data_IF_430834175890
#
_entry.id   IF_430834175890
#
_cell.length_a   1.000
_cell.length_b   1.000
_cell.length_c   1.000
_cell.angle_alpha   90.00
_cell.angle_beta   90.00
_cell.angle_gamma   90.00
#
_symmetry.space_group_name_H-M   'P 1'
#
loop_
_entity.id
_entity.type
_entity.pdbx_description
1 polymer ?
#
# COMPACT_ATOMS: atom_id res chain seq x y z
N UNK A 1 30.64 -23.45 44.94
CA UNK A 1 29.12 -22.94 44.92
C UNK A 1 28.84 -21.65 44.22
N UNK A 2 27.99 -21.76 43.55
CA UNK A 2 28.17 -21.15 42.16
C UNK A 2 26.92 -19.90 42.72
N UNK A 3 26.95 -18.85 42.58
CA UNK A 3 25.77 -17.75 42.69
C UNK A 3 25.46 -17.76 41.21
N UNK A 4 24.24 -18.29 41.16
CA UNK A 4 23.27 -18.16 39.58
C UNK A 4 22.92 -16.17 39.94
N UNK A 5 23.79 -15.25 39.59
CA UNK A 5 22.80 -14.31 39.60
C UNK A 5 22.10 -14.08 37.95
N UNK A 6 20.70 -13.99 38.66
CA UNK A 6 19.46 -14.18 37.51
C UNK A 6 19.32 -12.67 37.54
N UNK A 7 19.50 -12.39 36.52
CA UNK A 7 19.48 -10.81 35.54
C UNK A 7 18.38 -11.16 34.63
N UNK A 8 17.01 -11.18 34.60
CA UNK A 8 15.74 -11.18 34.08
C UNK A 8 15.31 -10.46 33.36
N UNK A 9 15.53 -10.49 31.88
CA UNK A 9 15.05 -9.84 30.97
C UNK A 9 13.96 -9.68 30.77
N UNK A 10 13.23 -9.12 31.23
CA UNK A 10 11.59 -9.04 31.19
C UNK A 10 11.32 -7.40 30.49
N UNK A 11 10.45 -7.61 29.20
CA UNK A 11 10.37 -6.88 28.70
C UNK A 11 10.88 -6.42 27.09
N UNK A 12 11.18 -7.06 26.38
CA UNK A 12 11.21 -6.15 24.97
C UNK A 12 9.96 -7.01 24.16
N UNK A 13 8.58 -6.69 24.45
CA UNK A 13 7.48 -6.82 24.01
C UNK A 13 7.12 -5.89 23.18
N UNK A 14 6.81 -6.38 21.66
CA UNK A 14 7.12 -6.03 20.34
C UNK A 14 5.45 -5.55 20.84
N UNK A 15 5.10 -4.27 21.04
CA UNK A 15 3.27 -3.73 20.68
C UNK A 15 2.61 -3.95 19.30
N UNK A 16 1.83 -4.88 19.22
CA UNK A 16 1.33 -5.67 18.08
C UNK A 16 0.54 -4.13 17.60
N UNK A 17 0.74 -3.42 16.67
CA UNK A 17 0.21 -2.86 15.81
C UNK A 17 -1.20 -2.91 15.40
N UNK A 18 -2.32 -2.23 15.90
CA UNK A 18 -3.54 -2.70 15.48
C UNK A 18 -3.91 -1.92 14.41
N UNK A 19 -3.71 -2.56 13.17
CA UNK A 19 -3.69 -2.09 11.93
C UNK A 19 -4.94 -1.81 11.63
N UNK A 20 -5.66 -0.74 12.05
CA UNK A 20 -6.79 -0.24 11.82
C UNK A 20 -7.86 -0.97 10.11
N UNK A 21 -7.84 -2.41 10.39
CA UNK A 21 -8.78 -3.47 9.65
C UNK A 21 -10.04 -3.06 9.11
N UNK A 22 -10.64 -2.14 9.95
CA UNK A 22 -11.53 -1.59 8.49
C UNK A 22 -11.61 -0.47 8.10
N UNK A 23 -10.50 0.21 7.72
CA UNK A 23 -9.96 1.15 6.86
C UNK A 23 -9.04 0.26 5.70
N UNK A 24 -8.33 -0.64 6.15
CA UNK A 24 -8.24 -2.11 4.91
C UNK A 24 -9.24 -2.47 4.05
N UNK A 25 -10.53 -3.12 5.02
CA UNK A 25 -11.26 -3.46 4.31
C UNK A 25 -12.05 -2.58 3.70
N UNK A 26 -12.54 -1.46 3.62
CA UNK A 26 -12.91 -0.27 3.23
C UNK A 26 -12.14 -0.03 1.92
N UNK A 27 -10.67 0.21 1.82
CA UNK A 27 -10.09 0.25 0.77
C UNK A 27 -10.12 -0.63 -0.45
N UNK A 28 -10.26 -2.11 0.03
CA UNK A 28 -10.38 -3.59 -0.78
C UNK A 28 -11.71 -3.51 -1.07
N UNK A 29 -12.85 -3.04 -0.37
CA UNK A 29 -14.10 -3.02 -0.98
C UNK A 29 -14.23 -1.73 -2.29
N UNK A 30 -13.82 -0.52 -2.00
CA UNK A 30 -13.83 0.46 -3.38
C UNK A 30 -13.13 -0.11 -4.58
N UNK A 31 -12.17 -0.66 -4.05
CA UNK A 31 -11.24 -2.09 -5.08
C UNK A 31 -11.88 -2.45 -5.87
N UNK A 32 -12.96 -3.44 -5.06
CA UNK A 32 -13.70 -4.58 -5.69
C UNK A 32 -14.66 -4.25 -6.72
N UNK A 33 -15.16 -3.05 -5.60
CA UNK A 33 -16.58 -2.41 -6.36
C UNK A 33 -15.59 -1.46 -7.73
N UNK A 34 -14.62 -0.83 -7.89
CA UNK A 34 -14.69 -0.37 -9.06
C UNK A 34 -14.19 -1.38 -10.41
N UNK A 35 -13.35 -2.55 -10.07
CA UNK A 35 -13.29 -3.79 -10.72
C UNK A 35 -14.44 -4.11 -11.16
N UNK A 36 -15.38 -4.55 -10.36
CA UNK A 36 -16.54 -4.82 -11.24
C UNK A 36 -17.47 -3.78 -12.30
N UNK A 37 -17.45 -2.37 -11.74
CA UNK A 37 -17.95 -1.29 -12.77
C UNK A 37 -17.45 -1.29 -13.67
N UNK A 38 -15.70 -1.39 -13.67
CA UNK A 38 -14.81 -1.26 -14.73
C UNK A 38 -15.36 -2.46 -16.21
N UNK A 39 -15.34 -3.49 -15.03
CA UNK A 39 -16.05 -4.71 -16.32
C UNK A 39 -17.26 -4.33 -16.84
N UNK A 40 -18.35 -4.20 -15.95
CA UNK A 40 -19.42 -3.65 -16.34
C UNK A 40 -19.29 -2.98 -17.75
N UNK A 41 -18.85 -2.02 -17.47
CA UNK A 41 -18.57 -0.68 -18.42
C UNK A 41 -17.77 -1.16 -19.62
N UNK A 42 -16.89 -1.92 -19.64
CA UNK A 42 -16.52 -2.89 -20.91
C UNK A 42 -17.46 -3.96 -21.33
N UNK A 43 -18.37 -4.36 -20.86
CA UNK A 43 -19.26 -5.27 -21.65
C UNK A 43 -20.47 -3.62 -21.96
N UNK A 44 -20.57 -3.42 -21.08
CA UNK A 44 -22.15 -2.34 -21.66
C UNK A 44 -21.39 -1.94 -23.27
N UNK A 45 -19.84 -1.40 -23.41
CA UNK A 45 -19.32 -0.74 -24.57
C UNK A 45 -19.56 -2.26 -25.65
N UNK A 46 -19.34 -3.19 -25.77
CA UNK A 46 -18.75 -4.34 -26.23
C UNK A 46 -20.53 -4.08 -26.95
N UNK A 47 -21.35 -3.80 -26.40
CA UNK A 47 -22.78 -4.45 -26.47
C UNK A 47 -23.65 -3.23 -27.16
N UNK A 48 -22.49 -1.76 -27.24
CA UNK A 48 -23.26 -0.48 -28.17
C UNK A 48 -24.31 0.00 -26.98
N UNK A 49 -24.65 -0.66 -26.01
CA UNK A 49 -26.19 0.10 -25.37
C UNK A 49 -25.45 1.35 -25.09
N UNK A 50 -25.97 2.59 -25.59
CA UNK A 50 -25.99 4.05 -25.12
C UNK A 50 -24.63 4.98 -24.30
N UNK A 51 -23.59 5.38 -25.48
CA UNK A 51 -22.59 5.96 -25.27
C UNK A 51 -22.29 6.59 -24.15
N UNK A 52 -23.90 7.63 -23.94
CA UNK A 52 -23.71 8.13 -22.21
C UNK A 52 -23.82 7.63 -21.37
N UNK A 53 -24.26 6.41 -21.20
CA UNK A 53 -24.30 5.52 -19.97
C UNK A 53 -23.35 4.58 -19.93
N UNK A 54 -22.28 4.14 -20.73
CA UNK A 54 -20.82 3.91 -20.55
C UNK A 54 -20.19 4.58 -20.01
N UNK A 55 -20.51 6.09 -20.86
CA UNK A 55 -19.19 7.01 -20.03
C UNK A 55 -19.24 7.23 -18.79
N UNK A 56 -20.67 7.52 -17.97
CA UNK A 56 -21.17 7.91 -16.65
C UNK A 56 -20.74 6.70 -15.88
N UNK A 57 -20.38 5.47 -15.94
CA UNK A 57 -20.03 4.17 -15.79
C UNK A 57 -18.83 4.29 -15.42
N UNK A 58 -17.75 4.66 -16.37
CA UNK A 58 -16.76 4.61 -16.34
C UNK A 58 -15.55 5.80 -15.51
N UNK A 59 -16.63 6.88 -15.75
CA UNK A 59 -16.44 7.89 -14.78
C UNK A 59 -16.73 7.90 -13.29
N UNK A 60 -17.58 7.10 -12.88
CA UNK A 60 -17.91 7.00 -12.07
C UNK A 60 -17.11 5.67 -11.19
N UNK A 61 -16.41 4.61 -12.05
CA UNK A 61 -15.41 3.51 -11.47
C UNK A 61 -14.30 4.08 -11.16
N UNK A 62 -13.90 5.02 -12.37
CA UNK A 62 -12.24 5.64 -12.32
C UNK A 62 -12.90 6.79 -10.58
N UNK A 63 -14.07 7.19 -10.80
CA UNK A 63 -13.69 8.30 -9.36
C UNK A 63 -13.73 7.49 -8.00
N UNK A 64 -13.86 6.27 -8.22
CA UNK A 64 -14.40 5.02 -6.90
C UNK A 64 -12.39 4.77 -6.65
N UNK A 65 -12.00 4.70 -7.44
CA UNK A 65 -10.31 4.10 -7.46
C UNK A 65 -9.88 4.90 -7.21
N UNK A 66 -10.26 6.18 -8.40
CA UNK A 66 -9.37 8.08 -8.51
C UNK A 66 -9.63 8.73 -6.76
N UNK A 67 -10.84 8.59 -6.07
CA UNK A 67 -10.82 9.13 -4.47
C UNK A 67 -9.41 8.60 -3.90
N UNK A 68 -9.13 7.84 -3.75
CA UNK A 68 -7.52 7.40 -3.20
C UNK A 68 -6.19 7.96 -3.64
N UNK A 69 -6.19 7.90 -5.43
CA UNK A 69 -5.14 8.40 -5.99
C UNK A 69 -4.76 10.37 -6.22
N UNK A 70 -6.09 10.26 -6.73
CA UNK A 70 -6.36 12.13 -6.86
C UNK A 70 -5.71 13.09 -6.23
N UNK A 71 -6.00 12.44 -4.37
CA UNK A 71 -5.48 13.55 -3.63
C UNK A 71 -3.90 13.69 -3.22
N UNK A 72 -3.23 12.16 -3.44
CA UNK A 72 -1.95 12.33 -3.25
C UNK A 72 -1.32 13.08 -4.29
N UNK A 73 -1.66 12.89 -5.70
CA UNK A 73 -1.41 13.68 -7.04
C UNK A 73 -1.31 15.04 -6.73
N UNK A 74 -2.25 15.68 -5.75
CA UNK A 74 -2.77 17.38 -6.06
C UNK A 74 -2.40 17.37 -4.21
N UNK A 75 -2.00 16.46 -3.70
CA UNK A 75 -0.84 17.32 -2.39
C UNK A 75 0.63 17.43 -2.97
N UNK A 76 1.10 16.49 -4.03
CA UNK A 76 2.28 16.39 -4.80
C UNK A 76 2.50 18.06 -5.34
N UNK A 77 1.75 17.75 -6.02
CA UNK A 77 1.93 19.38 -6.87
C UNK A 77 2.08 20.69 -6.18
N UNK A 78 1.01 20.50 -5.12
CA UNK A 78 1.06 21.68 -4.13
C UNK A 78 2.26 21.86 -3.70
N UNK A 79 3.48 20.90 -3.18
CA UNK A 79 4.37 20.49 -2.79
C UNK A 79 5.38 20.66 -3.89
N UNK A 80 5.14 20.99 -4.76
CA UNK A 80 5.94 21.57 -6.32
C UNK A 80 6.55 20.05 -6.18
N UNK A 81 6.34 18.94 -5.94
CA UNK A 81 6.94 17.62 -6.44
C UNK A 81 6.04 16.97 -7.42
N UNK A 82 6.67 16.49 -8.85
CA UNK A 82 5.67 15.69 -9.60
C UNK A 82 6.28 14.57 -8.93
N UNK A 83 5.04 13.69 -8.38
CA UNK A 83 5.29 12.34 -7.88
C UNK A 83 4.19 11.07 -8.61
N UNK A 84 4.70 9.89 -8.77
CA UNK A 84 3.76 9.10 -9.07
C UNK A 84 1.79 9.32 -9.35
N UNK A 85 1.88 9.74 -8.49
CA UNK A 85 0.57 9.72 -8.17
C UNK A 85 -0.01 10.86 -9.36
N UNK A 86 0.44 12.02 -9.72
CA UNK A 86 0.22 13.28 -10.55
C UNK A 86 0.27 12.40 -11.77
N UNK A 87 1.73 11.71 -12.06
CA UNK A 87 1.69 11.29 -13.86
C UNK A 87 0.31 10.46 -13.50
N UNK A 88 0.08 9.61 -13.03
CA UNK A 88 -1.07 8.77 -13.30
C UNK A 88 -2.50 9.30 -13.16
N UNK A 89 -2.77 10.58 -12.25
CA UNK A 89 -3.76 11.49 -12.37
C UNK A 89 -3.95 11.91 -13.68
N UNK A 90 -3.19 12.53 -14.45
CA UNK A 90 -3.03 13.60 -15.36
C UNK A 90 -3.16 12.63 -16.93
N UNK A 91 -2.80 11.67 -16.38
CA UNK A 91 -2.63 10.48 -17.84
C UNK A 91 -4.13 10.27 -18.26
N UNK A 92 -4.44 9.37 -16.72
CA UNK A 92 -6.07 9.18 -16.79
C UNK A 92 -6.91 10.01 -17.47
N UNK A 93 -6.99 11.13 -16.48
CA UNK A 93 -7.73 12.18 -17.24
C UNK A 93 -7.56 12.56 -18.78
N UNK A 94 -6.10 12.61 -18.99
CA UNK A 94 -6.39 12.91 -20.19
C UNK A 94 -6.71 11.71 -21.63
N UNK A 95 -6.76 10.65 -21.26
CA UNK A 95 -7.46 9.70 -21.96
C UNK A 95 -8.83 9.79 -21.54
N UNK A 96 -9.47 10.59 -20.79
CA UNK A 96 -11.00 10.95 -20.45
C UNK A 96 -11.15 12.20 -21.33
N UNK A 97 -10.72 12.90 -21.70
CA UNK A 97 -10.82 13.96 -22.61
C UNK A 97 -10.59 13.94 -23.57
N UNK A 98 -9.74 12.85 -24.31
CA UNK A 98 -9.47 12.44 -25.84
C UNK A 98 -10.84 11.40 -26.20
N UNK A 99 -11.56 11.37 -25.41
CA UNK A 99 -13.17 10.24 -25.41
C UNK A 99 -12.45 8.78 -25.32
N UNK A 100 -11.86 8.22 -24.70
CA UNK A 100 -10.77 7.04 -24.35
C UNK A 100 -11.62 6.92 -22.88
N UNK A 101 -12.27 6.81 -22.23
CA UNK A 101 -12.80 6.61 -21.01
C UNK A 101 -12.57 5.04 -20.68
N UNK A 102 -12.73 4.20 -21.16
CA UNK A 102 -12.23 2.80 -21.12
C UNK A 102 -10.76 2.84 -20.73
N UNK A 103 -10.27 3.29 -21.45
CA UNK A 103 -8.19 2.78 -21.47
C UNK A 103 -7.88 4.31 -19.99
N UNK A 104 -8.51 5.36 -19.74
CA UNK A 104 -8.51 6.13 -18.56
C UNK A 104 -8.86 5.48 -17.45
N UNK A 105 -9.97 4.61 -17.38
CA UNK A 105 -10.43 3.90 -16.22
C UNK A 105 -9.31 2.93 -15.73
N UNK A 106 -9.27 2.25 -16.97
CA UNK A 106 -8.50 1.03 -16.49
C UNK A 106 -6.67 1.04 -16.04
N UNK A 107 -6.37 2.54 -16.09
CA UNK A 107 -4.81 2.82 -15.93
C UNK A 107 -5.22 3.46 -14.36
N UNK A 108 -6.37 3.94 -14.35
CA UNK A 108 -6.87 4.68 -12.79
C UNK A 108 -6.45 2.95 -12.21
N UNK A 109 -7.53 2.14 -12.11
CA UNK A 109 -7.98 0.93 -11.40
C UNK A 109 -7.02 0.07 -11.26
N UNK A 110 -5.92 -0.45 -12.30
CA UNK A 110 -4.68 -1.05 -12.04
C UNK A 110 -3.43 -0.35 -11.45
N UNK A 111 -3.42 1.67 -11.43
CA UNK A 111 -2.84 1.94 -10.58
C UNK A 111 -3.29 1.63 -9.31
N UNK A 112 -4.14 1.82 -8.51
CA UNK A 112 -4.89 1.52 -7.53
C UNK A 112 -4.49 0.10 -6.94
N UNK A 113 -4.25 -0.80 -7.87
CA UNK A 113 -4.43 -2.53 -7.53
C UNK A 113 -2.91 -1.93 -6.96
N UNK A 114 -1.93 -1.23 -7.58
CA UNK A 114 -0.28 -1.41 -7.13
C UNK A 114 -0.35 -0.74 -5.87
N UNK A 115 -0.99 0.55 -6.09
CA UNK A 115 -1.04 1.33 -4.25
C UNK A 115 -1.25 0.06 -3.48
N UNK A 116 -2.20 -1.17 -3.47
CA UNK A 116 -2.61 -1.94 -2.71
C UNK A 116 -1.56 -2.82 -2.45
N UNK A 117 -1.08 -3.42 -3.28
CA UNK A 117 -0.07 -4.09 -3.54
C UNK A 117 1.12 -3.75 -2.60
N UNK A 118 1.69 -2.14 -2.86
CA UNK A 118 2.78 -1.76 -2.34
C UNK A 118 2.74 -1.39 -0.99
N UNK A 119 1.62 -1.31 -0.57
CA UNK A 119 1.57 -1.55 0.93
C UNK A 119 1.55 -2.46 1.47
N UNK A 120 1.14 -3.64 0.30
CA UNK A 120 1.60 -5.20 1.58
C UNK A 120 3.11 -5.45 1.00
N UNK A 121 3.47 -5.03 0.10
CA UNK A 121 4.48 -4.80 -0.13
C UNK A 121 6.29 -4.25 1.00
N UNK A 122 5.50 -3.46 1.29
CA UNK A 122 6.49 -2.32 2.24
C UNK A 122 5.92 -2.68 3.70
N UNK A 123 5.30 -3.47 4.08
CA UNK A 123 4.70 -4.05 5.31
C UNK A 123 5.53 -5.59 5.59
N UNK A 124 5.68 -6.11 4.42
CA UNK A 124 6.46 -7.61 4.60
C UNK A 124 8.16 -7.01 4.55
N UNK A 125 8.14 -6.27 3.65
CA UNK A 125 9.83 -5.64 3.69
C UNK A 125 10.39 -5.39 5.35
N UNK A 126 9.20 -4.03 5.95
CA UNK A 126 10.01 -3.69 7.26
C UNK A 126 9.83 -5.01 8.12
N UNK A 127 8.81 -6.14 7.99
CA UNK A 127 9.34 -7.04 9.12
C UNK A 127 10.20 -7.87 8.78
N UNK A 128 10.76 -8.24 7.71
CA UNK A 128 12.05 -9.11 7.44
C UNK A 128 12.72 -8.25 7.74
N UNK A 129 13.59 -6.77 7.43
CA UNK A 129 14.48 -5.71 8.09
C UNK A 129 14.02 -6.15 9.40
N UNK A 130 13.34 -5.86 10.31
CA UNK A 130 12.97 -5.94 11.81
C UNK A 130 13.86 -7.17 12.10
N UNK A 131 13.39 -8.49 11.44
CA UNK A 131 14.00 -9.60 12.03
C UNK A 131 15.50 -10.09 11.95
N UNK A 132 16.20 -8.98 11.06
CA UNK A 132 17.84 -9.41 10.68
C UNK A 132 18.11 -8.61 11.78
N UNK A 133 17.73 -7.27 12.45
CA UNK A 133 18.15 -6.68 13.25
C UNK A 133 17.95 -7.49 14.93
N UNK A 134 16.82 -8.00 14.65
CA UNK A 134 16.52 -8.50 16.09
C UNK A 134 17.99 -9.73 16.49
N UNK A 135 18.58 -10.63 15.38
CA UNK A 135 19.45 -11.04 15.25
C UNK A 135 20.86 -10.51 15.62
N UNK A 136 21.19 -9.28 15.82
CA UNK A 136 22.01 -8.40 16.62
C UNK A 136 21.68 -8.75 17.93
N UNK A 137 22.67 -9.65 18.95
CA UNK A 137 22.63 -9.45 19.97
C UNK A 137 23.27 -8.77 21.03
N UNK A 138 22.18 -8.02 21.67
CA UNK A 138 22.70 -6.38 22.31
C UNK A 138 24.19 -6.84 22.95
N UNK A 139 24.27 -7.93 23.99
CA UNK A 139 25.73 -8.47 24.68
C UNK A 139 26.05 -10.15 24.09
N UNK A 140 27.51 -9.87 24.08
CA UNK A 140 28.14 -11.07 23.82
C UNK A 140 28.49 -11.36 25.53
N UNK A 141 28.94 -12.88 24.92
CA UNK A 141 29.74 -13.61 26.25
C UNK A 141 31.46 -14.35 25.87
N UNK A 142 32.60 -13.49 26.18
CA UNK A 142 33.54 -13.72 25.55
C UNK A 142 34.18 -14.32 26.70
N UNK A 143 35.24 -15.32 26.09
CA UNK A 143 36.10 -15.79 27.42
C UNK A 143 37.43 -15.55 27.62
N UNK A 144 38.05 -14.61 28.18
CA UNK A 144 39.34 -14.67 28.02
C UNK A 144 40.27 -15.06 29.46
N UNK A 145 40.92 -15.80 29.36
CA UNK A 145 41.99 -16.47 30.12
C UNK A 145 41.49 -17.20 30.98
N UNK A 146 40.46 -18.03 30.34
CA UNK A 146 39.59 -18.82 31.27
C UNK A 146 38.74 -18.32 31.71
N UNK A 147 38.54 -16.87 32.41
CA UNK A 147 37.22 -16.49 32.59
C UNK A 147 36.18 -15.80 31.90
N UNK A 148 35.04 -15.86 31.87
CA UNK A 148 34.06 -15.38 31.02
C UNK A 148 33.26 -14.23 31.36
N UNK A 149 33.45 -12.90 30.59
CA UNK A 149 32.73 -11.73 30.59
C UNK A 149 32.11 -11.32 29.52
N UNK A 150 30.86 -11.21 29.98
CA UNK A 150 29.75 -10.29 28.98
C UNK A 150 30.42 -9.15 28.94
N UNK A 151 29.90 -8.77 27.85
CA UNK A 151 30.40 -7.19 26.76
C UNK A 151 28.99 -6.93 25.76
N UNK A 152 28.66 -5.65 26.44
CA UNK A 152 27.93 -5.03 25.28
C UNK A 152 28.98 -5.23 23.80
#
# INVERSE_FOLDING_TARGET
>A
MLEENEVGCATCGSHPEIQDESATRLKLATGIFSGVALTLGIILELLHEGTILVYIVFLASAFSAGRYVIPMGVRGIWKRKLDQYFLMASASIGAMIIGAPAEGDAVMFLFFISILLEERAEDRVRKEIQSLVELEPPMVTVKINGAEACIP
#
